data_IF_912150203214
#
_entry.id   IF_912150203214
#
_cell.length_a   1.000
_cell.length_b   1.000
_cell.length_c   1.000
_cell.angle_alpha   90.00
_cell.angle_beta   90.00
_cell.angle_gamma   90.00
#
_symmetry.space_group_name_H-M   'P 1'
#
loop_
_entity.id
_entity.type
_entity.pdbx_description
1 polymer ?
#
# COMPACT_ATOMS: atom_id res chain seq x y z
N UNK A 1 -17.66 -13.90 -15.43
CA UNK A 1 -16.19 -13.98 -15.59
C UNK A 1 -15.66 -14.74 -14.48
N UNK A 2 -15.01 -15.52 -15.03
CA UNK A 2 -14.76 -16.55 -13.31
C UNK A 2 -13.69 -15.50 -12.42
N UNK A 3 -13.69 -15.75 -11.19
CA UNK A 3 -12.66 -14.85 -10.82
C UNK A 3 -11.83 -15.88 -9.94
N UNK A 4 -10.63 -15.71 -10.60
CA UNK A 4 -9.22 -16.46 -10.10
C UNK A 4 -8.97 -16.05 -8.72
N UNK A 5 -9.55 -16.75 -7.47
CA UNK A 5 -9.07 -16.85 -6.66
C UNK A 5 -7.54 -17.27 -6.12
N UNK A 6 -6.60 -16.56 -5.31
CA UNK A 6 -5.13 -17.05 -5.23
C UNK A 6 -5.01 -16.70 -3.83
N UNK A 7 -4.70 -17.73 -3.15
CA UNK A 7 -4.48 -17.74 -1.63
C UNK A 7 -2.67 -17.28 -1.90
N UNK A 8 -2.48 -15.85 -0.56
CA UNK A 8 -0.78 -15.17 -1.00
C UNK A 8 -0.19 -15.61 0.72
N UNK A 9 0.63 -15.91 0.76
CA UNK A 9 1.05 -15.80 2.56
C UNK A 9 2.46 -14.88 2.47
N UNK A 10 1.96 -14.03 3.06
CA UNK A 10 3.05 -12.74 3.49
C UNK A 10 3.27 -12.95 5.06
N UNK A 11 4.42 -12.60 5.41
CA UNK A 11 5.55 -12.52 6.82
C UNK A 11 5.57 -10.95 7.31
N UNK A 12 4.69 -10.57 7.88
CA UNK A 12 4.52 -9.19 8.34
C UNK A 12 5.44 -9.14 9.22
N UNK A 13 6.81 -8.47 8.95
CA UNK A 13 7.56 -7.89 10.39
C UNK A 13 6.97 -6.83 11.32
N UNK A 14 6.70 -7.04 12.53
CA UNK A 14 5.79 -5.67 13.17
C UNK A 14 6.91 -5.73 14.89
N UNK A 15 7.15 -5.19 15.00
CA UNK A 15 7.10 -4.53 16.74
C UNK A 15 6.21 -4.83 17.32
N UNK A 16 4.98 -4.36 17.26
CA UNK A 16 3.84 -4.72 18.21
C UNK A 16 2.65 -5.10 17.34
N UNK A 17 1.64 -5.45 18.52
CA UNK A 17 0.20 -5.90 17.59
C UNK A 17 -0.45 -4.59 16.91
N UNK A 18 -0.30 -3.30 17.32
CA UNK A 18 -0.98 -2.38 16.25
C UNK A 18 -0.24 -2.00 15.14
N UNK A 19 1.09 -2.06 14.63
CA UNK A 19 1.89 -2.03 13.76
C UNK A 19 1.09 -2.89 12.77
N UNK A 20 1.41 -4.74 13.62
CA UNK A 20 0.99 -5.85 12.47
C UNK A 20 -0.79 -5.31 11.60
N UNK A 21 -1.69 -4.78 12.81
CA UNK A 21 -2.87 -4.73 12.23
C UNK A 21 -3.02 -3.68 11.38
N UNK A 22 -2.44 -2.44 11.47
CA UNK A 22 -2.40 -1.37 10.62
C UNK A 22 -1.92 -2.33 9.51
N UNK A 23 -0.41 -2.90 9.19
CA UNK A 23 0.00 -3.00 8.31
C UNK A 23 -0.61 -4.30 7.14
N UNK A 24 -1.11 -5.27 8.20
CA UNK A 24 -2.31 -5.93 7.31
C UNK A 24 -3.39 -5.35 6.73
N UNK A 25 -3.87 -4.26 7.09
CA UNK A 25 -5.43 -3.66 6.76
C UNK A 25 -4.77 -2.79 5.76
N UNK A 26 -3.61 -2.09 5.46
CA UNK A 26 -3.19 -1.53 4.17
C UNK A 26 -3.03 -2.34 3.00
N UNK A 27 -2.53 -4.14 3.35
CA UNK A 27 -2.32 -5.03 2.23
C UNK A 27 -3.52 -5.46 1.86
N UNK A 28 -4.53 -5.55 2.70
CA UNK A 28 -6.04 -5.92 1.98
C UNK A 28 -6.35 -4.48 1.70
N UNK A 29 -6.17 -3.35 1.57
CA UNK A 29 -6.63 -2.64 0.80
C UNK A 29 -6.22 -2.29 -0.43
N UNK A 30 -5.02 -2.47 -0.34
CA UNK A 30 -3.61 -2.13 -1.71
C UNK A 30 -4.62 -3.88 -2.95
N UNK A 31 -4.80 -5.07 -2.34
CA UNK A 31 -4.66 -5.99 -2.85
C UNK A 31 -6.51 -6.03 -3.45
N UNK A 32 -7.29 -4.75 -3.11
CA UNK A 32 -8.38 -4.38 -3.81
C UNK A 32 -7.99 -3.70 -5.48
N UNK A 33 -7.19 -3.08 -5.47
CA UNK A 33 -6.88 -1.81 -6.02
C UNK A 33 -6.77 -2.77 -7.45
N UNK A 34 -7.07 -2.48 -8.82
CA UNK A 34 -6.99 -2.44 -9.93
C UNK A 34 -5.25 -2.92 -10.23
N UNK A 35 -5.11 -3.68 -11.15
CA UNK A 35 -3.70 -4.04 -11.58
C UNK A 35 -2.98 -3.08 -12.07
N UNK A 36 -3.26 -1.38 -12.65
CA UNK A 36 -2.02 -0.30 -13.13
C UNK A 36 -2.08 0.66 -11.80
N UNK A 37 -3.23 0.68 -11.37
CA UNK A 37 -2.95 1.24 -9.83
C UNK A 37 -1.82 0.09 -9.02
N UNK A 38 -2.20 -0.92 -8.60
CA UNK A 38 -1.23 -1.61 -8.02
C UNK A 38 0.24 -1.60 -8.15
N UNK A 39 0.33 -2.14 -9.85
CA UNK A 39 1.88 -2.18 -10.41
C UNK A 39 2.60 -0.26 -10.20
N UNK A 40 1.42 0.98 -10.47
CA UNK A 40 2.36 2.12 -10.27
C UNK A 40 3.20 2.52 -8.49
N UNK A 41 2.03 1.76 -7.87
CA UNK A 41 2.37 1.98 -6.64
C UNK A 41 3.43 0.77 -6.21
N UNK A 42 3.57 -0.01 -6.60
CA UNK A 42 4.51 -1.15 -6.35
C UNK A 42 5.87 -0.61 -6.89
N UNK A 43 5.81 0.03 -8.31
CA UNK A 43 7.12 0.93 -8.70
C UNK A 43 7.77 2.10 -7.85
N UNK A 44 6.64 3.12 -7.59
CA UNK A 44 7.01 3.75 -6.43
C UNK A 44 7.70 3.31 -5.14
N UNK A 45 6.99 1.86 -4.67
CA UNK A 45 8.08 1.50 -3.48
C UNK A 45 8.77 1.21 -3.50
N UNK A 46 9.79 0.90 -4.93
CA UNK A 46 11.16 0.54 -5.11
C UNK A 46 12.08 1.74 -5.24
N UNK A 47 11.56 2.81 -5.14
CA UNK A 47 12.12 4.23 -4.95
C UNK A 47 12.45 4.61 -3.62
N UNK A 48 13.15 4.49 -2.64
CA UNK A 48 13.64 5.53 -1.42
C UNK A 48 13.28 6.53 -1.44
N UNK A 49 13.90 7.41 -2.48
CA UNK A 49 13.66 8.86 -2.58
C UNK A 49 11.96 9.70 -2.89
N UNK A 50 11.24 8.46 -3.54
CA UNK A 50 9.87 8.38 -3.48
C UNK A 50 9.01 8.29 -2.27
N UNK A 51 9.33 7.07 -1.54
CA UNK A 51 9.03 6.94 -0.31
C UNK A 51 9.16 7.53 0.37
N UNK A 52 10.40 8.50 0.61
CA UNK A 52 10.82 9.72 1.14
C UNK A 52 9.64 11.18 1.27
N UNK A 53 9.87 10.94 -0.38
CA UNK A 53 8.98 12.61 -0.47
C UNK A 53 7.02 12.32 -0.11
N UNK A 54 6.74 10.79 -0.43
CA UNK A 54 5.70 10.49 0.17
C UNK A 54 5.51 10.48 1.44
N UNK A 55 6.22 10.35 2.08
CA UNK A 55 5.84 10.31 4.08
C UNK A 55 6.44 12.13 4.11
N UNK A 56 6.83 12.72 3.70
CA UNK A 56 7.48 13.81 3.46
C UNK A 56 6.47 15.05 3.24
N UNK A 57 5.57 14.83 2.06
CA UNK A 57 4.44 15.29 1.20
C UNK A 57 3.29 14.60 1.54
N UNK A 58 2.98 14.09 2.46
CA UNK A 58 2.05 13.17 2.49
C UNK A 58 0.28 13.92 2.59
N UNK A 59 0.89 15.00 3.62
CA UNK A 59 -0.47 15.53 4.35
C UNK A 59 -1.04 16.23 3.06
N UNK A 60 -0.04 17.19 2.40
CA UNK A 60 -0.14 17.90 1.42
C UNK A 60 -0.72 17.35 -0.03
N UNK A 61 0.18 15.75 -0.08
CA UNK A 61 -0.55 15.13 -1.21
C UNK A 61 -2.08 14.97 -0.83
N UNK A 62 -2.69 14.42 0.31
CA UNK A 62 -3.29 13.81 0.92
C UNK A 62 -5.00 15.12 0.93
N UNK A 63 -4.07 16.60 1.10
CA UNK A 63 -4.97 17.90 0.77
C UNK A 63 -4.94 17.83 -0.70
N UNK A 64 -4.33 17.61 -1.08
CA UNK A 64 -4.54 17.78 -2.73
C UNK A 64 -6.18 16.78 -3.41
N UNK A 65 -5.41 15.13 -2.95
CA UNK A 65 -6.84 14.68 -3.67
C UNK A 65 -7.99 14.40 -2.95
N UNK A 66 -7.99 15.20 -1.92
CA UNK A 66 -9.27 15.13 -1.12
C UNK A 66 -10.38 16.41 -1.32
N UNK A 67 -10.09 16.83 -2.24
CA UNK A 67 -10.57 18.06 -3.20
C UNK A 67 -11.18 17.60 -5.01
#
# INVERSE_FOLDING_TARGET
MASIETSITINIKSSNPFEEKAKTKALTELAELDSEALGKLAELCKSPKAITQLKTNFSMIKGFLSN
#
